data_IF_078490340244
#
_entry.id   IF_078490340244
#
_cell.length_a   1.000
_cell.length_b   1.000
_cell.length_c   1.000
_cell.angle_alpha   90.00
_cell.angle_beta   90.00
_cell.angle_gamma   90.00
#
_symmetry.space_group_name_H-M   'P 1'
#
loop_
_entity.id
_entity.type
_entity.pdbx_description
1 polymer ?
#
# COMPACT_ATOMS: atom_id res chain seq x y z
N UNK A 1 62.60 30.06 49.00
CA UNK A 1 61.93 28.22 48.86
C UNK A 1 60.66 28.79 49.27
N UNK A 2 59.69 28.69 48.23
CA UNK A 2 58.32 27.98 48.25
C UNK A 2 57.89 27.38 47.34
N UNK A 3 57.62 26.02 47.46
CA UNK A 3 57.11 25.12 46.51
C UNK A 3 55.42 25.19 46.28
N UNK A 4 55.27 26.05 45.32
CA UNK A 4 54.37 25.76 44.85
C UNK A 4 53.14 24.79 44.14
N UNK A 5 51.86 24.18 44.94
CA UNK A 5 51.40 23.30 44.66
C UNK A 5 50.23 23.41 43.49
N UNK A 6 50.42 22.50 42.32
CA UNK A 6 49.37 22.52 41.48
C UNK A 6 48.35 21.84 41.16
N UNK A 7 47.13 22.66 41.55
CA UNK A 7 45.91 21.72 41.61
C UNK A 7 45.68 21.80 39.94
N UNK A 8 45.32 20.54 39.71
CA UNK A 8 44.78 20.18 38.42
C UNK A 8 43.08 19.90 38.36
N UNK A 9 42.33 20.70 37.37
CA UNK A 9 40.98 20.15 37.35
C UNK A 9 40.20 19.08 36.94
N UNK A 10 39.81 18.43 37.67
CA UNK A 10 39.12 16.93 37.24
C UNK A 10 38.19 17.52 36.23
N UNK A 11 37.65 17.62 34.70
CA UNK A 11 36.90 17.69 34.34
C UNK A 11 35.96 16.17 34.04
N UNK A 12 34.74 16.28 34.44
CA UNK A 12 33.91 15.37 34.99
C UNK A 12 33.27 15.40 33.43
N UNK A 13 33.34 14.83 32.62
CA UNK A 13 32.45 14.64 31.09
C UNK A 13 31.33 13.88 31.38
N UNK A 14 30.19 14.77 31.41
CA UNK A 14 28.71 14.68 31.27
C UNK A 14 28.46 13.86 30.45
N UNK A 15 28.44 12.56 29.82
CA UNK A 15 27.81 11.94 28.78
C UNK A 15 26.12 12.65 29.18
N UNK A 16 25.44 13.19 28.03
CA UNK A 16 24.37 13.46 27.58
C UNK A 16 23.92 12.29 26.37
N UNK A 17 23.11 11.18 26.91
CA UNK A 17 22.64 10.32 26.14
C UNK A 17 21.57 11.33 25.81
N UNK A 18 21.51 11.75 25.09
CA UNK A 18 20.46 11.90 23.66
C UNK A 18 19.47 11.22 23.53
N UNK A 19 18.36 10.45 23.98
CA UNK A 19 17.56 9.71 23.66
C UNK A 19 17.09 10.18 22.01
N UNK A 20 17.42 9.85 20.92
CA UNK A 20 16.71 9.40 19.73
C UNK A 20 15.08 8.89 20.23
N UNK A 21 13.80 10.08 20.51
CA UNK A 21 12.79 9.34 20.64
C UNK A 21 12.44 9.33 18.71
N UNK A 22 12.92 8.18 18.58
CA UNK A 22 12.16 7.61 17.11
C UNK A 22 10.33 7.75 17.55
N UNK A 23 9.65 8.49 16.79
CA UNK A 23 8.91 8.61 16.66
C UNK A 23 8.26 7.38 16.27
N UNK A 24 8.69 5.83 16.40
CA UNK A 24 7.73 4.88 16.38
C UNK A 24 6.11 4.82 17.61
N UNK A 25 5.16 5.04 16.06
CA UNK A 25 3.72 5.16 16.85
C UNK A 25 4.00 4.17 17.53
N UNK A 26 2.88 4.59 18.82
CA UNK A 26 2.77 3.65 20.30
C UNK A 26 2.06 2.53 20.13
N UNK A 27 2.12 1.71 18.79
CA UNK A 27 1.13 0.64 18.65
C UNK A 27 1.61 -0.55 19.36
N UNK A 28 1.05 -1.19 20.23
CA UNK A 28 1.96 -2.33 21.22
C UNK A 28 1.04 -3.64 20.44
N UNK A 29 1.22 -4.85 20.26
CA UNK A 29 0.84 -5.94 19.73
C UNK A 29 1.33 -6.99 20.77
N UNK A 30 -0.50 -7.56 20.99
CA UNK A 30 -0.57 -8.78 22.06
C UNK A 30 -0.89 -9.69 21.21
N UNK A 31 -0.55 -11.12 21.94
CA UNK A 31 -1.57 -12.53 21.48
C UNK A 31 -2.19 -13.01 22.90
N UNK A 32 -2.92 -13.77 22.42
CA UNK A 32 -3.43 -14.73 24.11
C UNK A 32 -5.36 -15.07 23.60
N UNK A 33 -5.90 -14.83 24.88
CA UNK A 33 -7.61 -15.88 24.32
C UNK A 33 -8.21 -14.63 24.52
N UNK A 34 -9.69 -14.59 24.12
CA UNK A 34 -11.14 -14.60 24.59
C UNK A 34 -11.55 -15.44 24.55
N UNK A 35 -12.34 -15.69 26.13
CA UNK A 35 -12.63 -17.00 26.40
C UNK A 35 -11.61 -18.46 26.15
N UNK A 36 -11.76 -19.36 24.97
CA UNK A 36 -11.01 -20.20 24.54
C UNK A 36 -10.77 -19.67 23.21
N UNK A 37 -10.99 -19.16 22.30
CA UNK A 37 -10.63 -18.18 21.01
C UNK A 37 -9.38 -17.40 21.07
N UNK A 38 -8.13 -18.51 20.18
CA UNK A 38 -6.71 -17.68 20.08
C UNK A 38 -7.40 -16.13 19.43
N UNK A 39 -6.59 -14.99 20.18
CA UNK A 39 -6.57 -13.84 19.46
C UNK A 39 -5.08 -13.00 19.57
N UNK A 40 -5.69 -12.33 18.15
CA UNK A 40 -4.20 -10.81 17.84
C UNK A 40 -4.59 -9.47 18.40
N UNK A 41 -3.87 -8.90 19.35
CA UNK A 41 -4.46 -7.49 19.60
C UNK A 41 -3.74 -6.57 19.27
N UNK A 42 -4.18 -5.33 18.32
CA UNK A 42 -3.26 -4.20 18.47
C UNK A 42 -4.03 -3.32 19.50
N UNK A 43 -2.78 -2.05 20.38
CA UNK A 43 -3.28 -0.92 21.05
C UNK A 43 -2.33 0.19 20.74
N UNK A 44 -2.99 0.73 20.06
CA UNK A 44 -2.04 2.59 20.55
C UNK A 44 -2.81 3.35 21.49
N UNK A 45 -2.07 3.69 22.38
CA UNK A 45 -2.25 4.58 23.53
C UNK A 45 -1.65 5.77 23.53
N UNK A 46 -2.04 6.58 22.61
CA UNK A 46 -1.37 7.75 22.71
C UNK A 46 -2.42 9.37 23.43
N UNK A 47 -1.86 9.71 24.15
CA UNK A 47 -2.53 10.70 25.43
C UNK A 47 -3.33 11.75 24.24
N UNK A 48 -3.38 12.22 23.34
CA UNK A 48 -4.31 12.85 22.72
C UNK A 48 -5.91 12.28 22.53
N UNK A 49 -6.00 11.01 21.82
CA UNK A 49 -7.26 10.72 21.27
C UNK A 49 -7.20 9.39 22.22
N UNK A 50 -7.10 9.09 23.66
CA UNK A 50 -7.74 8.03 24.35
C UNK A 50 -6.65 7.02 23.76
N UNK A 51 -7.35 5.98 24.23
CA UNK A 51 -7.04 4.39 23.49
C UNK A 51 -7.81 4.01 22.52
N UNK A 52 -7.06 3.57 21.17
CA UNK A 52 -7.50 2.88 20.19
C UNK A 52 -7.40 1.56 20.16
N UNK A 53 -7.74 0.74 19.33
CA UNK A 53 -7.25 -0.34 18.85
C UNK A 53 -7.68 -1.68 17.95
N UNK A 54 -7.48 -2.70 17.54
CA UNK A 54 -8.31 -3.71 16.94
C UNK A 54 -7.65 -4.92 17.50
N UNK A 55 -8.72 -6.53 16.77
CA UNK A 55 -8.36 -7.38 17.35
C UNK A 55 -8.87 -8.18 16.60
N UNK A 56 -8.47 -9.20 16.12
CA UNK A 56 -9.14 -10.30 15.19
C UNK A 56 -8.93 -11.95 16.12
N UNK A 57 -9.97 -12.40 15.76
CA UNK A 57 -9.77 -14.39 16.03
C UNK A 57 -9.21 -14.63 15.04
N UNK A 58 -8.15 -15.62 15.53
CA UNK A 58 -7.19 -16.06 14.38
C UNK A 58 -8.00 -17.04 13.57
N UNK A 59 -8.85 -17.68 13.78
CA UNK A 59 -9.96 -18.62 13.35
C UNK A 59 -10.68 -17.38 12.10
N UNK A 60 -10.47 -16.12 11.99
CA UNK A 60 -11.62 -15.47 11.38
C UNK A 60 -10.80 -14.49 10.74
N UNK A 61 -9.59 -13.96 11.08
CA UNK A 61 -8.93 -13.08 10.55
C UNK A 61 -9.47 -11.47 10.73
N UNK A 62 -10.82 -11.59 10.47
CA UNK A 62 -11.52 -10.29 10.81
C UNK A 62 -11.38 -9.40 11.62
N UNK A 63 -11.27 -8.13 11.48
CA UNK A 63 -10.79 -6.94 12.56
C UNK A 63 -12.32 -6.65 13.22
N UNK A 64 -11.99 -6.24 14.85
CA UNK A 64 -13.37 -5.85 15.77
C UNK A 64 -12.61 -4.47 16.21
N UNK A 65 -12.95 -3.34 15.79
CA UNK A 65 -12.64 -1.93 16.50
C UNK A 65 -12.45 -1.82 17.96
N UNK A 66 -11.83 -1.01 18.12
CA UNK A 66 -11.43 -0.59 19.86
C UNK A 66 -11.32 0.06 19.70
N UNK A 67 -12.33 1.33 21.14
CA UNK A 67 -12.05 2.50 21.57
C UNK A 67 -12.63 2.81 22.97
N UNK A 68 -11.54 3.61 23.51
CA UNK A 68 -11.55 3.89 25.01
C UNK A 68 -10.55 4.68 25.69
N UNK A 69 -10.25 4.16 26.88
CA UNK A 69 -9.12 5.09 27.80
C UNK A 69 -8.29 3.89 28.67
N UNK A 70 -7.26 4.67 29.24
CA UNK A 70 -6.62 4.33 30.08
C UNK A 70 -6.27 4.67 31.54
N UNK A 71 -6.88 4.55 32.39
CA UNK A 71 -6.97 5.13 33.93
C UNK A 71 -5.87 4.31 35.05
N UNK A 72 -4.65 4.56 34.97
CA UNK A 72 -4.26 4.28 35.98
C UNK A 72 -3.52 2.88 35.22
N UNK A 73 -3.84 1.70 35.81
CA UNK A 73 -3.85 0.43 35.17
C UNK A 73 -4.71 -0.14 34.58
N UNK A 74 -5.91 0.28 34.30
CA UNK A 74 -7.33 0.18 34.16
C UNK A 74 -7.58 0.20 32.81
N UNK A 75 -8.17 -0.64 31.74
CA UNK A 75 -7.80 -0.39 30.28
C UNK A 75 -9.42 -0.52 29.90
N UNK A 76 -10.38 0.75 30.00
CA UNK A 76 -11.79 0.16 29.73
C UNK A 76 -12.06 0.48 27.83
N UNK A 77 -12.18 -0.51 27.29
CA UNK A 77 -12.61 -0.56 25.84
C UNK A 77 -13.89 -0.77 25.72
N UNK A 78 -14.52 -0.36 25.06
CA UNK A 78 -15.92 -0.28 23.98
C UNK A 78 -15.08 -1.11 22.43
N UNK A 79 -15.96 -2.53 22.39
CA UNK A 79 -16.15 -3.12 20.68
C UNK A 79 -16.61 -2.88 20.16
N UNK A 80 -16.42 -2.57 19.33
CA UNK A 80 -17.27 -1.96 17.81
C UNK A 80 -17.06 -0.63 17.99
N UNK A 81 -18.30 0.31 17.24
CA UNK A 81 -18.73 1.57 16.96
C UNK A 81 -20.33 1.59 16.80
N UNK A 82 -20.95 2.93 16.81
CA UNK A 82 -21.94 3.11 16.38
C UNK A 82 -21.77 4.18 15.61
N UNK A 83 -21.27 3.77 14.24
CA UNK A 83 -21.59 4.69 13.26
C UNK A 83 -22.88 4.54 12.32
N UNK A 84 -23.11 5.99 11.89
CA UNK A 84 -24.81 5.72 11.26
C UNK A 84 -25.92 5.74 12.45
N UNK A 85 -25.70 6.50 13.88
CA UNK A 85 -27.01 6.29 14.49
C UNK A 85 -27.44 4.98 15.37
N UNK A 86 -26.92 4.08 14.82
CA UNK A 86 -27.60 2.99 16.10
C UNK A 86 -26.85 2.86 17.76
N UNK A 87 -27.93 3.49 18.63
CA UNK A 87 -27.65 3.60 19.67
C UNK A 87 -27.46 2.42 20.24
N UNK A 88 -27.12 1.28 19.83
CA UNK A 88 -27.29 -0.17 20.39
C UNK A 88 -25.76 -0.39 21.65
N UNK A 89 -25.79 -0.71 22.18
CA UNK A 89 -25.28 -1.02 23.56
C UNK A 89 -24.06 -2.10 23.13
N UNK A 90 -22.83 -1.68 23.07
CA UNK A 90 -22.01 -2.22 22.69
C UNK A 90 -21.20 -3.28 23.49
N UNK A 91 -20.02 -4.15 23.39
CA UNK A 91 -19.29 -4.98 24.25
C UNK A 91 -18.53 -4.06 24.86
N UNK A 92 -18.06 -4.43 26.31
CA UNK A 92 -17.12 -3.67 26.89
C UNK A 92 -15.45 -4.48 27.73
N UNK A 93 -14.73 -4.37 27.42
CA UNK A 93 -13.46 -4.97 28.11
C UNK A 93 -13.04 -3.94 29.39
N UNK A 94 -12.43 -5.04 29.95
CA UNK A 94 -12.40 -3.96 31.37
C UNK A 94 -10.95 -4.98 31.66
N UNK A 95 -9.80 -4.65 31.09
CA UNK A 95 -8.60 -5.13 31.26
C UNK A 95 -7.65 -4.37 32.58
N UNK A 96 -6.97 -5.47 33.13
CA UNK A 96 -5.80 -4.62 34.26
C UNK A 96 -4.49 -5.16 33.42
N UNK A 97 -3.73 -4.17 33.82
CA UNK A 97 -1.98 -4.61 33.55
C UNK A 97 -1.59 -5.69 34.18
N UNK A 98 -0.57 -6.52 33.45
CA UNK A 98 0.37 -7.38 34.22
C UNK A 98 1.58 -6.91 33.67
N UNK A 99 2.24 -7.75 34.56
CA UNK A 99 4.10 -7.50 33.99
C UNK A 99 4.28 -8.05 32.21
N UNK A 100 3.16 -8.74 31.64
CA UNK A 100 3.62 -9.08 30.39
C UNK A 100 2.73 -8.46 29.26
N UNK A 101 1.36 -8.32 29.43
CA UNK A 101 0.23 -7.87 28.93
C UNK A 101 -0.92 -7.21 29.83
N UNK A 102 -2.22 -7.48 29.31
CA UNK A 102 -3.81 -7.66 29.84
C UNK A 102 -4.24 -8.65 30.27
N UNK A 103 -4.85 -8.72 31.13
CA UNK A 103 -6.54 -9.49 31.83
C UNK A 103 -7.11 -8.96 32.25
N UNK A 104 -8.22 -9.68 32.06
CA UNK A 104 -9.57 -9.22 32.56
C UNK A 104 -10.64 -9.41 32.01
N UNK A 105 -11.57 -8.85 31.54
CA UNK A 105 -13.08 -9.60 31.11
C UNK A 105 -13.74 -8.86 29.95
N UNK A 106 -14.10 -9.38 28.75
CA UNK A 106 -14.61 -9.10 28.03
C UNK A 106 -16.40 -9.58 28.47
N UNK A 107 -17.53 -8.09 28.51
CA UNK A 107 -18.42 -8.49 28.67
C UNK A 107 -20.00 -8.01 27.29
N UNK A 108 -20.63 -9.03 26.56
CA UNK A 108 -21.69 -8.51 26.09
C UNK A 108 -22.85 -7.40 26.67
N UNK A 109 -23.32 -7.16 26.00
CA UNK A 109 -24.76 -6.10 26.29
C UNK A 109 -26.06 -7.01 26.77
N UNK A 110 -25.84 -8.47 26.57
CA UNK A 110 -26.59 -9.48 27.29
C UNK A 110 -25.89 -9.92 28.76
N UNK A 111 -25.04 -9.62 29.06
CA UNK A 111 -24.38 -9.46 30.35
C UNK A 111 -23.39 -10.90 30.11
N UNK A 112 -23.57 -11.80 28.98
CA UNK A 112 -22.36 -12.76 28.84
C UNK A 112 -20.74 -11.96 29.51
N UNK A 113 -20.30 -12.91 29.97
CA UNK A 113 -18.67 -12.81 30.37
C UNK A 113 -17.84 -13.61 30.31
N UNK A 114 -16.77 -13.45 29.57
CA UNK A 114 -15.54 -14.35 28.89
C UNK A 114 -14.14 -13.72 29.37
N UNK A 115 -13.48 -14.25 30.01
CA UNK A 115 -12.27 -13.89 30.57
C UNK A 115 -11.07 -13.72 28.95
N UNK A 116 -10.44 -12.59 29.09
CA UNK A 116 -9.12 -12.12 28.11
C UNK A 116 -7.96 -11.86 28.61
N UNK A 117 -7.19 -13.07 28.53
CA UNK A 117 -5.94 -13.23 28.78
C UNK A 117 -4.63 -12.56 27.77
N UNK A 118 -3.94 -11.63 27.69
CA UNK A 118 -2.86 -11.41 26.64
C UNK A 118 -1.67 -11.17 27.51
N UNK A 119 -0.63 -11.48 26.30
CA UNK A 119 0.68 -10.97 26.49
C UNK A 119 1.28 -10.28 24.94
N UNK A 120 2.16 -9.87 25.75
CA UNK A 120 3.24 -9.40 24.50
C UNK A 120 3.25 -10.32 23.12
N UNK A 121 3.14 -9.74 22.50
CA UNK A 121 3.15 -10.80 21.06
C UNK A 121 4.87 -11.06 20.87
N UNK A 122 5.04 -12.22 20.96
CA UNK A 122 6.66 -12.95 20.23
C UNK A 122 6.28 -13.57 18.99
N UNK A 123 6.83 -12.36 17.77
CA UNK A 123 6.86 -12.73 16.42
C UNK A 123 7.63 -14.11 16.25
N UNK A 124 7.30 -14.92 15.07
CA UNK A 124 8.00 -16.05 14.52
C UNK A 124 9.15 -15.31 13.54
N UNK A 125 10.31 -16.00 13.43
CA UNK A 125 11.07 -15.16 12.55
C UNK A 125 10.69 -15.50 11.25
N UNK A 126 10.80 -14.50 10.27
CA UNK A 126 10.91 -14.81 8.61
C UNK A 126 12.11 -16.32 8.12
N UNK A 127 11.44 -17.25 7.18
CA UNK A 127 11.94 -18.10 6.91
C UNK A 127 12.99 -17.60 5.66
N UNK A 128 13.90 -18.47 5.10
CA UNK A 128 14.38 -18.18 4.00
C UNK A 128 13.95 -18.03 2.46
N UNK A 129 12.36 -18.68 2.79
CA UNK A 129 11.98 -18.78 1.54
C UNK A 129 10.41 -18.00 1.95
N UNK A 130 10.34 -16.97 3.17
CA UNK A 130 9.38 -15.86 3.42
C UNK A 130 9.63 -14.76 2.08
N UNK A 131 9.27 -14.23 1.69
CA UNK A 131 8.83 -12.92 0.85
C UNK A 131 9.36 -11.71 1.37
N UNK A 132 9.76 -10.70 0.93
CA UNK A 132 10.42 -9.92 1.08
C UNK A 132 9.50 -8.70 1.98
N UNK A 133 9.12 -8.46 1.40
CA UNK A 133 7.48 -8.01 1.29
C UNK A 133 7.04 -8.27 3.03
N UNK A 134 6.93 -9.54 3.22
CA UNK A 134 6.33 -10.31 4.39
C UNK A 134 7.18 -10.30 5.30
N UNK A 135 8.62 -10.41 5.30
CA UNK A 135 9.70 -10.51 6.12
C UNK A 135 10.05 -9.01 6.44
N UNK A 136 9.48 -7.83 5.56
CA UNK A 136 9.72 -7.08 6.53
C UNK A 136 8.47 -5.94 7.62
N UNK A 137 7.51 -6.65 7.52
CA UNK A 137 6.82 -6.65 8.21
C UNK A 137 6.80 -7.02 9.55
N UNK A 138 7.64 -7.72 10.37
CA UNK A 138 8.09 -7.98 11.67
C UNK A 138 8.51 -6.44 12.24
N UNK A 139 8.83 -5.73 11.96
CA UNK A 139 8.89 -4.39 11.91
C UNK A 139 8.04 -2.81 11.85
N UNK A 140 7.86 -3.00 10.73
CA UNK A 140 7.06 -2.41 10.35
C UNK A 140 5.28 -2.28 10.27
N UNK A 141 4.81 -3.35 10.46
CA UNK A 141 3.70 -3.62 10.82
C UNK A 141 3.34 -5.47 11.80
N UNK A 142 3.91 -5.67 13.09
CA UNK A 142 3.62 -6.99 13.80
C UNK A 142 2.41 -7.67 13.76
N UNK A 143 1.07 -6.65 13.76
CA UNK A 143 -0.02 -6.98 13.92
C UNK A 143 -0.61 -8.07 12.05
N UNK A 144 -0.03 -7.17 10.91
CA UNK A 144 -0.88 -7.69 10.07
C UNK A 144 0.18 -8.80 9.63
N UNK A 145 1.48 -8.67 10.11
CA UNK A 145 2.90 -10.20 9.93
C UNK A 145 1.86 -11.35 10.86
N UNK A 146 1.19 -10.99 11.97
CA UNK A 146 0.67 -11.92 12.43
C UNK A 146 -0.77 -12.38 11.92
N UNK A 147 -1.29 -11.89 11.33
CA UNK A 147 -2.65 -11.99 10.58
C UNK A 147 -1.97 -13.10 9.53
N UNK A 148 -0.80 -12.47 8.92
CA UNK A 148 -0.54 -13.03 7.44
C UNK A 148 0.15 -14.58 7.91
N UNK A 149 0.54 -15.29 8.94
CA UNK A 149 0.75 -16.42 9.62
C UNK A 149 -0.13 -17.30 9.05
N UNK A 150 -1.40 -17.05 9.67
CA UNK A 150 -2.93 -17.80 9.59
C UNK A 150 -3.25 -17.60 8.19
N UNK A 151 -2.97 -17.02 7.38
CA UNK A 151 -3.33 -17.01 5.66
C UNK A 151 -2.65 -17.88 4.46
N UNK A 152 -3.13 -18.23 3.52
CA UNK A 152 -2.65 -19.04 2.58
C UNK A 152 -2.57 -18.63 1.07
N UNK A 153 -2.15 -18.99 -0.10
CA UNK A 153 -2.85 -18.93 -1.11
C UNK A 153 -3.22 -20.19 -1.65
N UNK A 154 -4.37 -20.01 -2.47
CA UNK A 154 -4.58 -21.53 -3.52
C UNK A 154 -4.02 -20.97 -4.77
N UNK A 155 -3.41 -22.19 -5.24
CA UNK A 155 -3.78 -22.10 -7.09
C UNK A 155 -4.83 -22.13 -7.67
N UNK A 156 -4.68 -21.18 -8.24
CA UNK A 156 -5.72 -21.02 -9.57
C UNK A 156 -5.52 -21.61 -10.68
N UNK A 157 -6.17 -20.86 -11.82
CA UNK A 157 -5.89 -21.33 -13.86
C UNK A 157 -4.23 -21.03 -13.77
N UNK A 158 -4.21 -21.37 -14.62
CA UNK A 158 -2.77 -21.60 -15.30
C UNK A 158 -3.32 -20.57 -16.70
N UNK A 159 -2.23 -19.76 -17.17
CA UNK A 159 -2.89 -19.42 -18.92
C UNK A 159 -1.35 -18.73 -19.51
N UNK A 160 -1.02 -18.86 -20.55
CA UNK A 160 -0.21 -18.22 -21.44
C UNK A 160 -0.70 -16.53 -21.61
N UNK A 161 0.27 -16.09 -21.76
CA UNK A 161 0.25 -14.55 -21.99
C UNK A 161 1.20 -13.76 -22.90
N UNK A 162 1.68 -13.75 -24.02
CA UNK A 162 2.43 -13.09 -24.52
C UNK A 162 3.38 -13.60 -24.74
N UNK A 163 3.12 -15.68 -24.71
CA UNK A 163 4.42 -16.46 -24.35
C UNK A 163 5.63 -16.78 -23.46
N UNK A 164 4.80 -16.49 -22.23
CA UNK A 164 5.22 -16.51 -20.99
C UNK A 164 3.87 -16.99 -19.98
N UNK A 165 4.38 -18.18 -19.97
CA UNK A 165 3.33 -18.96 -18.96
C UNK A 165 2.83 -18.56 -17.46
N UNK A 166 1.79 -18.10 -16.95
CA UNK A 166 1.42 -17.49 -15.74
C UNK A 166 0.11 -18.62 -15.02
N UNK A 167 0.67 -18.41 -13.41
CA UNK A 167 -0.34 -19.02 -12.56
C UNK A 167 -0.95 -18.36 -11.82
N UNK A 168 -2.12 -18.68 -11.66
CA UNK A 168 -2.70 -17.52 -11.15
C UNK A 168 -2.61 -18.32 -9.29
N UNK A 169 -2.66 -17.28 -8.25
CA UNK A 169 -2.96 -17.29 -7.10
C UNK A 169 -4.17 -16.48 -6.26
N UNK A 170 -4.79 -17.39 -5.47
CA UNK A 170 -5.85 -16.20 -5.00
C UNK A 170 -5.83 -16.58 -3.41
N UNK A 171 -6.03 -15.41 -3.08
CA UNK A 171 -5.79 -15.72 -1.19
C UNK A 171 -7.54 -15.52 -0.79
N UNK A 172 -8.24 -17.30 -0.01
CA UNK A 172 -9.68 -17.34 -0.21
C UNK A 172 -10.64 -16.48 0.49
N UNK A 173 -10.01 -15.67 1.70
CA UNK A 173 -10.84 -15.11 2.44
C UNK A 173 -10.71 -13.84 1.98
N UNK A 174 -10.55 -13.46 1.21
CA UNK A 174 -10.53 -11.85 0.27
C UNK A 174 -11.31 -12.16 -1.36
N UNK A 175 -11.03 -13.34 -1.55
CA UNK A 175 -10.66 -13.34 -2.94
C UNK A 175 -10.06 -12.51 -4.15
N UNK A 176 -8.85 -12.07 -3.42
CA UNK A 176 -8.10 -11.42 -4.39
C UNK A 176 -7.18 -12.41 -4.86
N UNK A 177 -6.66 -12.34 -5.93
CA UNK A 177 -5.73 -12.59 -6.99
C UNK A 177 -4.75 -11.83 -7.50
N UNK A 178 -3.60 -12.78 -7.74
CA UNK A 178 -2.39 -12.26 -8.74
C UNK A 178 -1.82 -13.43 -9.26
N UNK A 179 -1.21 -13.66 -10.26
CA UNK A 179 -0.20 -14.37 -11.15
C UNK A 179 1.07 -14.30 -10.86
N UNK A 180 1.77 -15.36 -10.85
CA UNK A 180 2.96 -15.38 -10.86
C UNK A 180 3.86 -16.36 -12.22
N UNK A 181 4.49 -15.11 -12.83
CA UNK A 181 5.43 -16.02 -14.18
C UNK A 181 6.06 -17.54 -13.89
N UNK A 182 5.36 -18.50 -14.35
CA UNK A 182 6.53 -19.74 -14.77
C UNK A 182 7.34 -20.52 -15.41
N UNK A 183 7.41 -19.12 -16.35
CA UNK A 183 8.18 -19.57 -18.11
C UNK A 183 8.68 -18.34 -18.67
N UNK A 184 9.79 -18.34 -19.31
CA UNK A 184 10.05 -17.55 -20.16
C UNK A 184 11.34 -16.39 -20.19
N UNK A 185 11.37 -16.64 -18.40
CA UNK A 185 12.29 -15.83 -17.68
C UNK A 185 13.45 -16.85 -17.43
N UNK A 186 15.08 -16.00 -17.11
CA UNK A 186 15.92 -16.84 -16.25
C UNK A 186 15.51 -16.85 -14.97
N UNK A 187 15.69 -17.84 -14.15
CA UNK A 187 14.90 -18.23 -12.63
C UNK A 187 15.68 -17.06 -11.61
N UNK A 188 16.39 -16.39 -11.98
CA UNK A 188 16.97 -15.32 -10.97
C UNK A 188 15.50 -13.89 -11.23
N UNK A 189 15.55 -13.67 -12.55
CA UNK A 189 14.80 -12.75 -12.86
C UNK A 189 12.89 -13.03 -12.46
N UNK A 190 13.23 -14.18 -13.16
CA UNK A 190 10.94 -14.92 -12.48
C UNK A 190 11.49 -15.02 -11.20
N UNK A 191 12.02 -14.75 -10.11
CA UNK A 191 12.09 -14.91 -8.94
C UNK A 191 11.81 -13.56 -8.36
N UNK A 192 12.76 -12.83 -8.78
CA UNK A 192 12.51 -11.13 -8.80
C UNK A 192 10.84 -10.56 -8.84
N UNK A 193 10.45 -10.84 -10.17
CA UNK A 193 8.92 -10.61 -10.67
C UNK A 193 8.11 -11.38 -9.51
N UNK A 194 8.39 -12.71 -9.32
CA UNK A 194 7.33 -13.02 -8.18
C UNK A 194 7.49 -12.60 -7.22
N UNK A 195 8.68 -12.31 -6.64
CA UNK A 195 8.62 -11.47 -5.18
C UNK A 195 7.70 -10.52 -4.91
N UNK A 196 8.01 -9.33 -6.09
CA UNK A 196 7.04 -8.42 -6.36
C UNK A 196 6.43 -8.33 -6.31
N UNK A 197 5.07 -9.27 -7.88
CA UNK A 197 3.89 -10.06 -8.02
C UNK A 197 3.20 -10.04 -6.94
N UNK A 198 3.83 -11.36 -5.73
CA UNK A 198 2.89 -12.05 -4.88
C UNK A 198 3.03 -11.05 -3.62
N UNK A 199 3.91 -10.17 -3.67
CA UNK A 199 4.26 -9.27 -1.98
C UNK A 199 3.18 -8.47 -2.62
N UNK A 200 3.13 -7.47 -3.58
CA UNK A 200 1.87 -6.74 -4.24
C UNK A 200 0.38 -7.68 -3.57
N UNK A 201 0.26 -9.01 -3.65
CA UNK A 201 -1.03 -9.42 -3.49
C UNK A 201 -1.24 -8.98 -2.02
N UNK A 202 -0.28 -9.98 -1.39
CA UNK A 202 -0.43 -9.77 0.45
C UNK A 202 -0.03 -8.37 1.06
N UNK A 203 -0.04 -7.36 -0.01
CA UNK A 203 -0.37 -5.91 0.50
C UNK A 203 -1.60 -5.72 0.18
N UNK A 204 -2.58 -5.81 -0.84
CA UNK A 204 -3.95 -6.18 -1.29
C UNK A 204 -4.36 -6.54 0.05
N UNK A 205 -4.07 -7.39 0.20
CA UNK A 205 -5.11 -8.56 1.17
C UNK A 205 -4.96 -7.31 2.84
N UNK A 206 -3.52 -6.94 2.79
CA UNK A 206 -3.87 -6.21 4.30
C UNK A 206 -4.84 -4.73 3.95
N UNK A 207 -5.06 -4.29 3.00
CA UNK A 207 -5.50 -3.09 2.39
C UNK A 207 -7.37 -4.10 2.39
N UNK A 208 -7.24 -4.78 1.82
CA UNK A 208 -8.61 -5.11 1.90
C UNK A 208 -9.29 -5.93 3.61
N UNK A 209 -8.47 -6.29 4.36
CA UNK A 209 -8.84 -5.92 6.12
C UNK A 209 -8.89 -4.83 6.48
N UNK A 210 -8.30 -3.74 6.27
CA UNK A 210 -8.44 -2.27 6.63
C UNK A 210 -9.54 -1.91 6.21
N UNK A 211 -9.86 -1.65 4.79
CA UNK A 211 -11.49 -1.46 4.13
C UNK A 211 -12.74 -2.42 4.90
N UNK A 212 -12.35 -3.51 5.32
CA UNK A 212 -13.34 -4.04 6.22
C UNK A 212 -14.04 -3.47 7.74
N UNK A 213 -12.70 -3.20 8.30
CA UNK A 213 -12.75 -2.38 9.14
C UNK A 213 -12.84 -1.10 9.15
N UNK A 214 -13.34 -0.59 8.46
CA UNK A 214 -12.97 1.02 8.06
C UNK A 214 -14.67 1.29 7.98
N UNK A 215 -14.97 0.10 6.77
CA UNK A 215 -16.49 0.47 5.99
C UNK A 215 -17.57 -0.94 6.84
N UNK A 216 -16.97 -1.56 7.62
CA UNK A 216 -17.91 -2.82 9.11
C UNK A 216 -18.89 -2.99 7.79
N UNK A 217 -20.08 -3.37 8.46
CA UNK A 217 -21.25 -3.85 7.75
C UNK A 217 -21.40 -3.25 6.01
N UNK A 218 -21.21 -2.40 5.66
CA UNK A 218 -21.07 -1.68 4.15
C UNK A 218 -19.75 -1.75 3.59
N UNK A 219 -19.00 -2.56 3.84
CA UNK A 219 -17.67 -2.60 3.84
C UNK A 219 -17.83 -3.52 1.83
N UNK A 220 -16.96 -2.89 1.41
CA UNK A 220 -16.81 -3.29 0.00
C UNK A 220 -15.81 -3.37 -0.63
N UNK A 221 -15.18 -4.39 -1.02
CA UNK A 221 -13.39 -4.42 -1.81
C UNK A 221 -13.35 -5.58 -2.75
N UNK A 222 -13.70 -4.99 -4.14
CA UNK A 222 -13.85 -5.58 -5.19
C UNK A 222 -12.17 -5.66 -6.02
N UNK A 223 -11.51 -6.45 -6.35
CA UNK A 223 -10.40 -5.93 -7.53
C UNK A 223 -10.36 -7.29 -8.87
N UNK A 224 -9.72 -6.60 -9.69
CA UNK A 224 -9.46 -6.92 -10.58
C UNK A 224 -7.68 -6.54 -11.03
N UNK A 225 -7.59 -8.06 -11.48
CA UNK A 225 -5.86 -8.51 -11.82
C UNK A 225 -5.80 -8.25 -13.79
N UNK A 226 -4.89 -7.74 -13.97
CA UNK A 226 -5.31 -7.77 -15.80
C UNK A 226 -3.63 -7.65 -16.20
N UNK A 227 -2.68 -8.82 -16.94
CA UNK A 227 -1.53 -8.66 -17.51
C UNK A 227 -1.95 -7.96 -18.41
N UNK A 228 -1.22 -6.61 -19.02
CA UNK A 228 -1.03 -5.72 -19.90
C UNK A 228 -0.32 -5.95 -21.04
N UNK A 229 1.26 -6.55 -20.59
CA UNK A 229 2.73 -6.41 -21.74
C UNK A 229 3.63 -7.35 -20.80
N UNK A 230 4.11 -8.16 -21.65
CA UNK A 230 5.24 -9.00 -21.22
C UNK A 230 6.32 -9.08 -22.33
N UNK A 231 7.50 -8.82 -21.72
CA UNK A 231 8.36 -8.83 -22.91
C UNK A 231 9.73 -9.10 -22.10
N UNK A 232 11.20 -9.49 -22.73
CA UNK A 232 12.16 -9.65 -22.03
C UNK A 232 12.97 -8.52 -20.88
N UNK A 233 12.53 -7.19 -21.08
CA UNK A 233 12.87 -6.28 -20.01
C UNK A 233 11.78 -5.76 -19.28
N UNK A 234 10.48 -5.95 -19.28
CA UNK A 234 9.22 -5.54 -18.77
C UNK A 234 7.97 -6.49 -18.73
N UNK A 235 7.58 -6.33 -17.56
CA UNK A 235 6.38 -7.16 -17.10
C UNK A 235 5.49 -5.96 -16.35
N UNK A 236 4.13 -5.95 -17.32
CA UNK A 236 3.14 -4.93 -16.77
C UNK A 236 2.07 -5.14 -16.85
N UNK A 237 1.20 -4.64 -15.98
CA UNK A 237 -0.28 -5.52 -15.30
C UNK A 237 -0.91 -3.94 -14.64
N UNK A 238 -2.36 -4.11 -14.90
CA UNK A 238 -2.92 -3.31 -14.20
C UNK A 238 -3.91 -3.61 -13.08
N UNK A 239 -3.64 -2.90 -12.02
CA UNK A 239 -4.92 -3.82 -10.68
C UNK A 239 -5.92 -2.63 -10.82
N UNK A 240 -7.52 -3.19 -11.06
CA UNK A 240 -8.50 -2.17 -10.79
C UNK A 240 -9.14 -2.34 -9.37
N UNK A 241 -9.51 -1.64 -8.60
CA UNK A 241 -9.92 -1.55 -7.53
C UNK A 241 -11.41 -1.24 -7.35
N UNK A 242 -12.23 -1.13 -6.99
CA UNK A 242 -13.74 -0.88 -6.46
C UNK A 242 -13.74 -0.94 -5.49
N UNK A 243 -13.97 0.07 -4.39
CA UNK A 243 -14.02 -0.03 -2.66
C UNK A 243 -15.21 0.92 -1.78
N UNK A 244 -15.72 0.21 -1.01
CA UNK A 244 -16.43 1.38 0.11
C UNK A 244 -16.33 1.17 1.26
N UNK A 245 -15.09 1.90 1.95
CA UNK A 245 -14.29 1.44 3.29
C UNK A 245 -14.42 2.61 4.33
N UNK A 246 -16.15 3.23 4.30
CA UNK A 246 -16.59 3.86 5.42
C UNK A 246 -16.63 5.27 5.19
N UNK A 247 -16.01 5.63 3.91
CA UNK A 247 -15.83 7.07 3.66
C UNK A 247 -17.21 7.49 3.05
N UNK A 248 -17.47 8.71 2.98
CA UNK A 248 -19.15 9.17 2.61
C UNK A 248 -18.87 8.77 1.00
N UNK A 249 -18.27 8.31 0.28
CA UNK A 249 -18.66 7.47 -0.99
C UNK A 249 -17.85 6.63 -1.47
N UNK A 250 -18.32 5.54 -1.82
CA UNK A 250 -17.71 4.49 -2.68
C UNK A 250 -17.08 4.62 -3.76
N UNK A 251 -15.60 4.08 -3.33
CA UNK A 251 -14.71 4.91 -5.13
C UNK A 251 -13.69 4.02 -5.38
N UNK A 252 -13.44 4.03 -6.41
CA UNK A 252 -12.69 3.17 -7.97
C UNK A 252 -11.29 3.46 -8.32
N UNK A 253 -10.09 2.64 -8.65
CA UNK A 253 -9.48 3.44 -9.47
C UNK A 253 -8.43 2.24 -9.93
N UNK A 254 -7.15 2.76 -10.81
CA UNK A 254 -6.49 2.10 -10.92
C UNK A 254 -4.96 1.90 -10.23
N UNK A 255 -4.47 1.40 -10.26
CA UNK A 255 -2.81 0.77 -9.65
C UNK A 255 -2.13 -0.11 -10.62
N UNK A 256 -1.27 0.44 -11.84
CA UNK A 256 -0.42 -0.50 -12.56
C UNK A 256 0.68 -0.73 -12.13
N UNK A 257 0.99 -1.97 -12.48
CA UNK A 257 2.68 -2.38 -11.80
C UNK A 257 3.36 -2.03 -12.90
N UNK A 258 4.53 -1.50 -13.36
CA UNK A 258 5.47 -2.26 -14.43
C UNK A 258 7.08 -2.05 -13.69
N UNK A 259 7.75 -3.37 -13.95
CA UNK A 259 8.61 -3.78 -13.26
C UNK A 259 9.53 -4.02 -14.79
N UNK A 260 10.38 -3.73 -14.41
CA UNK A 260 11.95 -4.33 -14.60
C UNK A 260 12.31 -5.66 -14.21
N UNK A 261 12.51 -6.05 -15.48
CA UNK A 261 12.55 -7.42 -15.22
C UNK A 261 14.47 -7.87 -14.67
N UNK A 262 14.96 -7.20 -15.30
CA UNK A 262 16.62 -7.65 -14.75
C UNK A 262 16.75 -7.01 -13.58
N UNK A 263 16.17 -5.90 -12.37
CA UNK A 263 16.15 -5.89 -11.63
C UNK A 263 15.55 -5.89 -10.36
N UNK A 264 13.98 -6.20 -10.76
CA UNK A 264 12.54 -6.36 -10.09
C UNK A 264 12.12 -4.88 -9.55
N UNK A 265 12.77 -3.93 -9.80
CA UNK A 265 12.19 -2.86 -9.44
C UNK A 265 10.94 -2.10 -10.51
N UNK A 266 10.14 -1.39 -10.08
CA UNK A 266 9.37 -0.80 -10.19
C UNK A 266 9.56 0.61 -11.27
N UNK A 267 9.73 0.62 -12.26
CA UNK A 267 9.39 1.55 -13.25
C UNK A 267 8.61 2.70 -13.19
N UNK A 268 9.11 4.20 -13.07
CA UNK A 268 8.35 5.20 -13.22
C UNK A 268 8.30 5.62 -14.42
N UNK A 269 7.15 6.38 -14.74
CA UNK A 269 7.49 7.04 -15.96
C UNK A 269 8.58 7.58 -16.63
N UNK A 270 9.21 8.28 -15.76
CA UNK A 270 10.69 9.36 -16.33
C UNK A 270 11.75 7.96 -16.38
N UNK A 271 11.46 6.98 -15.69
CA UNK A 271 12.51 5.40 -16.96
C UNK A 271 12.13 5.43 -17.69
N UNK A 272 11.05 5.51 -18.29
CA UNK A 272 10.74 5.21 -20.02
C UNK A 272 10.68 6.20 -20.42
N UNK A 273 9.80 7.25 -20.52
CA UNK A 273 9.46 8.30 -21.25
C UNK A 273 10.07 9.66 -20.55
N UNK A 274 11.29 10.67 -21.21
CA UNK A 274 11.61 11.83 -20.91
C UNK A 274 11.22 12.79 -21.42
N UNK A 275 10.93 14.00 -21.17
CA UNK A 275 10.15 15.45 -22.25
C UNK A 275 11.21 16.26 -22.03
N UNK A 276 11.86 16.47 -20.63
CA UNK A 276 12.61 17.83 -20.42
C UNK A 276 13.65 17.89 -20.51
N UNK A 277 14.66 18.85 -20.18
CA UNK A 277 16.05 18.75 -21.09
C UNK A 277 16.81 18.37 -19.50
N UNK A 278 18.37 17.59 -19.74
CA UNK A 278 18.75 17.02 -18.84
C UNK A 278 18.34 15.72 -18.63
N UNK A 279 18.97 14.94 -17.39
CA UNK A 279 18.49 14.20 -16.85
C UNK A 279 17.32 13.64 -16.18
N UNK A 280 16.37 12.93 -16.37
CA UNK A 280 15.26 12.39 -15.95
C UNK A 280 14.87 12.42 -14.11
N UNK A 281 14.36 12.91 -13.97
CA UNK A 281 13.69 13.02 -12.61
C UNK A 281 13.30 11.91 -12.29
N UNK A 282 14.38 11.01 -11.56
CA UNK A 282 14.19 9.56 -10.92
C UNK A 282 12.95 9.45 -9.58
N UNK A 283 11.71 9.74 -9.97
CA UNK A 283 11.03 8.39 -8.44
C UNK A 283 10.91 7.00 -8.84
N UNK A 284 11.73 6.46 -8.17
CA UNK A 284 11.13 4.68 -7.64
C UNK A 284 9.64 5.04 -6.50
N UNK A 285 8.81 4.95 -7.30
CA UNK A 285 7.47 4.54 -6.45
C UNK A 285 7.96 2.53 -6.06
N UNK A 286 8.97 2.73 -4.98
CA UNK A 286 9.29 1.61 -5.13
C UNK A 286 8.00 1.09 -3.72
N UNK A 287 7.08 0.22 -4.39
CA UNK A 287 6.64 -0.33 -3.18
C UNK A 287 6.69 -1.44 -2.03
N UNK A 288 6.87 -0.28 -0.90
CA UNK A 288 7.63 -0.80 -0.18
C UNK A 288 8.56 -0.55 1.07
N UNK A 289 8.88 1.01 0.07
CA UNK A 289 10.25 1.52 0.61
C UNK A 289 9.73 2.69 1.33
N UNK A 290 9.01 2.38 2.48
CA UNK A 290 8.55 3.93 3.57
C UNK A 290 9.55 5.07 3.67
N UNK A 291 10.87 4.98 2.98
CA UNK A 291 11.76 5.67 3.03
C UNK A 291 12.47 6.81 2.26
N UNK A 292 11.73 7.63 0.86
CA UNK A 292 12.27 8.04 0.53
C UNK A 292 11.17 9.03 0.42
N UNK A 293 10.77 9.90 1.41
CA UNK A 293 10.47 11.40 1.25
C UNK A 293 11.00 11.98 0.13
N UNK A 294 10.70 12.50 -0.85
CA UNK A 294 11.06 13.32 -1.74
C UNK A 294 11.38 14.77 -0.54
N UNK A 295 12.82 15.17 -1.21
CA UNK A 295 12.82 16.82 -0.59
C UNK A 295 11.72 17.65 -0.81
N UNK A 296 11.45 18.92 -0.54
CA UNK A 296 10.64 19.84 -0.84
C UNK A 296 11.10 20.23 -2.55
N UNK A 297 12.69 20.24 -2.53
CA UNK A 297 13.08 21.18 -3.83
C UNK A 297 13.00 19.79 -5.04
N UNK A 298 13.17 18.60 -4.71
CA UNK A 298 12.69 17.26 -5.55
C UNK A 298 11.15 17.50 -5.88
N UNK A 299 10.34 17.33 -4.81
CA UNK A 299 8.56 17.70 -5.21
C UNK A 299 8.72 18.73 -6.05
N UNK A 300 8.79 19.69 -5.69
CA UNK A 300 8.49 20.81 -6.36
C UNK A 300 9.19 20.82 -7.88
N UNK A 301 10.37 20.35 -8.14
CA UNK A 301 10.93 19.54 -9.35
C UNK A 301 10.04 19.00 -10.15
N UNK A 302 9.57 18.30 -10.13
CA UNK A 302 8.53 16.90 -10.63
C UNK A 302 7.30 17.76 -10.67
N UNK A 303 6.70 18.41 -9.14
CA UNK A 303 5.58 19.13 -9.74
C UNK A 303 5.59 20.00 -11.13
N UNK A 304 6.45 20.86 -11.22
CA UNK A 304 7.15 21.63 -12.15
C UNK A 304 6.89 20.97 -13.87
N UNK A 305 8.19 19.97 -13.54
CA UNK A 305 8.16 19.40 -14.42
C UNK A 305 6.93 18.49 -15.52
N UNK A 306 6.43 18.09 -14.28
CA UNK A 306 4.96 17.75 -14.66
C UNK A 306 4.04 18.84 -15.48
N UNK A 307 3.52 19.36 -14.68
CA UNK A 307 2.96 20.93 -15.12
C UNK A 307 3.15 22.07 -16.25
N UNK A 308 4.48 21.97 -16.35
CA UNK A 308 5.08 22.96 -17.66
C UNK A 308 5.48 21.80 -18.45
N UNK A 309 5.86 21.25 -18.37
CA UNK A 309 6.83 20.42 -20.03
C UNK A 309 6.15 19.05 -20.06
N UNK A 310 5.41 17.92 -19.46
CA UNK A 310 5.20 16.85 -19.57
C UNK A 310 3.70 17.13 -20.25
N UNK A 311 2.84 17.53 -19.37
CA UNK A 311 1.11 17.36 -19.53
C UNK A 311 1.02 18.07 -21.28
N UNK A 312 1.63 19.43 -21.35
CA UNK A 312 1.63 20.01 -22.38
C UNK A 312 2.17 19.67 -23.94
N UNK A 313 3.12 18.81 -23.65
CA UNK A 313 3.28 18.22 -24.80
C UNK A 313 2.63 16.53 -24.56
N UNK A 314 2.24 15.94 -23.92
CA UNK A 314 1.32 14.70 -24.11
C UNK A 314 -0.22 15.28 -24.88
N UNK A 315 -0.71 16.58 -24.06
CA UNK A 315 -2.34 16.98 -25.13
C UNK A 315 -1.57 17.32 -26.38
N UNK A 316 -0.60 17.59 -26.82
CA UNK A 316 -0.28 17.57 -27.97
C UNK A 316 0.14 16.59 -28.98
N UNK A 317 0.77 15.69 -28.22
CA UNK A 317 0.57 14.28 -29.16
C UNK A 317 -0.74 13.82 -29.37
N UNK A 318 -1.12 13.52 -28.00
CA UNK A 318 -2.65 12.95 -27.92
C UNK A 318 -3.64 14.02 -28.92
N UNK A 319 -3.53 15.07 -29.03
CA UNK A 319 -4.33 16.09 -30.16
C UNK A 319 -4.01 15.52 -31.70
N UNK A 320 -2.73 15.27 -32.10
CA UNK A 320 -1.98 14.70 -32.85
C UNK A 320 -2.83 13.26 -33.54
N UNK A 321 -2.84 12.67 -32.53
CA UNK A 321 -2.98 10.93 -32.47
C UNK A 321 -4.65 10.73 -32.98
N UNK A 322 -5.42 11.63 -31.89
CA UNK A 322 -6.38 11.38 -31.75
C UNK A 322 -7.25 12.52 -31.82
N UNK A 323 -7.57 13.16 -33.33
CA UNK A 323 -8.19 14.53 -33.15
C UNK A 323 -9.23 14.47 -32.60
N UNK A 324 -10.38 13.53 -32.79
CA UNK A 324 -11.66 13.10 -32.73
C UNK A 324 -12.11 13.51 -31.25
N UNK A 325 -11.36 12.53 -30.44
CA UNK A 325 -11.48 12.12 -28.70
C UNK A 325 -10.72 13.55 -28.03
N UNK A 326 -9.99 14.12 -28.55
CA UNK A 326 -9.51 15.47 -28.04
C UNK A 326 -9.99 16.64 -28.83
N UNK A 327 -11.32 16.26 -28.57
CA UNK A 327 -12.29 18.00 -28.50
C UNK A 327 -12.79 18.30 -27.77
N UNK A 328 -12.53 20.07 -27.34
CA UNK A 328 -13.40 20.18 -26.30
C UNK A 328 -15.28 19.78 -26.54
N UNK A 329 -15.63 19.35 -25.07
CA UNK A 329 -16.92 18.89 -25.20
C UNK A 329 -17.90 19.94 -25.08
N UNK A 330 -18.66 19.90 -25.78
CA UNK A 330 -19.72 20.97 -25.93
C UNK A 330 -20.76 21.15 -24.68
N UNK A 331 -20.91 20.52 -23.89
CA UNK A 331 -21.55 20.89 -22.68
C UNK A 331 -20.19 20.75 -21.55
N UNK A 332 -20.66 21.06 -20.23
CA UNK A 332 -20.04 21.04 -18.83
C UNK A 332 -19.49 19.60 -18.93
N UNK A 333 -20.83 18.61 -18.50
CA UNK A 333 -20.47 16.92 -18.27
C UNK A 333 -20.21 16.01 -19.40
N UNK A 334 -19.41 16.21 -20.46
CA UNK A 334 -18.45 16.08 -20.88
C UNK A 334 -16.95 15.81 -21.05
N UNK A 335 -16.11 14.44 -21.56
CA UNK A 335 -15.40 14.18 -21.02
C UNK A 335 -13.83 15.24 -21.62
N UNK A 336 -13.75 16.43 -20.88
CA UNK A 336 -12.74 17.77 -21.55
C UNK A 336 -11.20 16.96 -21.74
N UNK A 337 -10.89 16.14 -22.38
CA UNK A 337 -9.22 15.86 -22.46
C UNK A 337 -8.51 17.18 -22.79
N UNK A 338 -8.96 17.75 -23.09
CA UNK A 338 -7.72 19.09 -23.65
C UNK A 338 -7.82 19.67 -22.40
N UNK A 339 -8.08 19.76 -20.84
CA UNK A 339 -7.85 20.54 -19.58
C UNK A 339 -6.58 19.54 -19.12
N UNK A 340 -5.41 20.37 -19.09
CA UNK A 340 -4.39 20.25 -18.56
C UNK A 340 -4.19 19.35 -16.80
N UNK A 341 -5.51 19.49 -16.37
CA UNK A 341 -5.57 19.43 -14.74
C UNK A 341 -5.81 17.85 -15.01
N UNK A 342 -6.53 16.88 -15.79
CA UNK A 342 -6.36 15.46 -15.94
C UNK A 342 -5.54 14.64 -16.12
N UNK A 343 -4.22 14.88 -16.45
CA UNK A 343 -3.17 14.25 -17.06
C UNK A 343 -2.23 14.60 -15.82
N UNK A 344 -2.50 15.29 -15.12
CA UNK A 344 -0.89 15.61 -13.73
C UNK A 344 -0.97 14.07 -13.00
N UNK A 345 -1.42 13.32 -13.16
CA UNK A 345 -1.42 12.13 -12.14
C UNK A 345 -1.94 11.18 -12.70
N UNK A 346 -1.74 10.92 -14.45
CA UNK A 346 -2.06 9.82 -14.99
C UNK A 346 -1.60 8.44 -14.58
N UNK A 347 -2.62 7.65 -14.33
CA UNK A 347 -1.76 5.91 -14.23
C UNK A 347 -1.18 5.55 -15.62
N UNK A 348 -0.16 4.89 -15.29
CA UNK A 348 0.06 4.42 -16.85
C UNK A 348 0.70 2.96 -16.95
N UNK A 349 0.65 2.15 -17.89
CA UNK A 349 1.23 0.87 -18.54
C UNK A 349 1.97 0.60 -19.14
N UNK A 350 2.56 -0.65 -19.99
CA UNK A 350 2.66 -0.78 -21.08
C UNK A 350 2.03 -1.69 -21.63
N UNK A 351 1.32 -1.35 -23.16
CA UNK A 351 0.48 -2.43 -23.93
C UNK A 351 1.04 -2.68 -25.42
N UNK A 352 0.79 -3.50 -25.93
CA UNK A 352 1.39 -4.55 -27.17
C UNK A 352 1.70 -3.03 -27.79
N UNK A 353 1.06 -1.86 -28.05
CA UNK A 353 0.48 -0.87 -28.51
C UNK A 353 1.47 0.45 -28.42
N UNK A 354 1.91 0.71 -27.13
CA UNK A 354 2.97 1.56 -26.98
C UNK A 354 2.18 1.56 -24.97
N UNK A 355 2.48 3.16 -24.77
CA UNK A 355 2.52 3.62 -22.98
C UNK A 355 0.78 3.51 -23.07
N UNK A 356 -0.10 3.24 -22.53
CA UNK A 356 -1.22 3.60 -22.12
C UNK A 356 -1.10 4.87 -20.60
N UNK A 357 -1.86 5.89 -21.19
CA UNK A 357 -1.75 6.98 -20.03
C UNK A 357 -3.18 7.27 -19.27
N UNK A 358 -3.53 6.76 -18.11
CA UNK A 358 -5.04 7.51 -18.24
C UNK A 358 -5.07 8.33 -17.54
N UNK A 359 -6.08 9.10 -18.25
CA UNK A 359 -6.34 10.58 -17.19
C UNK A 359 -6.94 10.52 -15.87
N UNK A 360 -6.94 11.52 -14.92
CA UNK A 360 -7.68 11.23 -13.71
C UNK A 360 -8.38 12.76 -13.52
N UNK A 361 -10.32 12.54 -13.13
CA UNK A 361 -11.10 13.49 -13.54
C UNK A 361 -11.53 13.30 -11.94
N UNK A 362 -12.14 14.95 -11.72
CA UNK A 362 -12.48 14.86 -10.90
C UNK A 362 -13.91 13.73 -10.60
N UNK A 363 -14.43 13.90 -9.19
CA UNK A 363 -15.22 12.89 -8.93
C UNK A 363 -16.41 12.69 -10.16
N UNK A 364 -17.27 13.85 -10.36
CA UNK A 364 -18.67 13.81 -10.72
C UNK A 364 -18.41 13.46 -12.48
N UNK A 365 -16.68 13.39 -13.00
CA UNK A 365 -16.77 12.84 -14.37
C UNK A 365 -15.79 12.08 -14.61
N UNK A 366 -15.89 10.97 -13.29
CA UNK A 366 -14.72 9.55 -12.82
C UNK A 366 -15.23 8.33 -14.33
N UNK A 367 -16.06 8.93 -14.77
CA UNK A 367 -16.50 8.06 -15.76
C UNK A 367 -15.59 8.04 -16.97
N UNK A 368 -14.72 8.98 -17.16
CA UNK A 368 -13.89 9.63 -18.03
C UNK A 368 -12.16 9.35 -18.02
N UNK A 369 -12.04 8.24 -17.11
CA UNK A 369 -10.67 8.29 -16.13
C UNK A 369 -10.01 7.30 -16.92
N UNK A 370 -10.43 6.01 -17.71
CA UNK A 370 -10.46 4.84 -18.77
C UNK A 370 -10.94 4.72 -20.34
N UNK A 371 -10.01 6.08 -20.40
CA UNK A 371 -10.76 6.40 -22.31
C UNK A 371 -9.50 5.45 -22.82
N UNK A 372 -10.05 3.94 -23.05
CA UNK A 372 -9.19 2.94 -24.07
C UNK A 372 -8.36 3.24 -25.41
N UNK A 373 -8.32 4.72 -25.58
CA UNK A 373 -7.55 5.27 -26.75
C UNK A 373 -6.45 5.66 -26.31
N UNK A 374 -6.43 6.15 -25.26
CA UNK A 374 -5.11 7.14 -24.92
C UNK A 374 -3.51 6.01 -24.93
N UNK A 375 -3.26 5.68 -25.46
CA UNK A 375 -2.20 5.29 -26.07
C UNK A 375 -0.63 6.07 -26.50
N UNK A 376 0.23 6.23 -26.02
CA UNK A 376 1.45 6.49 -26.95
C UNK A 376 2.22 5.66 -27.69
N UNK A 377 2.23 5.56 -28.80
CA UNK A 377 3.15 4.73 -29.75
C UNK A 377 4.17 5.01 -29.22
N UNK A 378 4.72 3.44 -28.98
CA UNK A 378 6.61 3.06 -29.17
C UNK A 378 7.22 3.78 -29.93
N UNK A 379 7.03 4.38 -31.38
CA UNK A 379 7.57 5.26 -32.19
C UNK A 379 7.34 6.69 -31.31
N UNK A 380 6.82 6.84 -30.78
CA UNK A 380 6.92 8.35 -29.72
C UNK A 380 7.78 7.94 -29.21
N UNK A 381 7.88 6.98 -27.96
CA UNK A 381 8.40 6.48 -26.80
C UNK A 381 9.94 6.75 -27.16
N UNK A 382 10.51 6.47 -27.99
CA UNK A 382 11.90 6.04 -28.47
C UNK A 382 12.19 7.38 -28.89
N UNK A 383 11.98 8.24 -29.18
CA UNK A 383 12.12 9.64 -29.99
C UNK A 383 12.64 10.44 -28.50
N UNK A 384 11.70 9.83 -26.76
CA UNK A 384 12.18 10.52 -25.65
C UNK A 384 12.27 9.23 -24.45
N UNK A 385 13.62 8.64 -24.83
CA UNK A 385 13.62 7.83 -24.07
C UNK A 385 14.10 8.26 -22.52
N UNK A 386 14.04 7.44 -21.23
CA UNK A 386 13.72 7.51 -20.16
C UNK A 386 15.38 6.97 -19.83
N UNK A 387 15.17 6.93 -18.64
CA UNK A 387 16.64 6.90 -17.84
C UNK A 387 17.05 5.39 -18.32
N UNK A 388 16.20 4.59 -18.11
CA UNK A 388 16.38 2.56 -18.29
C UNK A 388 16.38 2.58 -19.92
N UNK A 389 17.45 1.78 -20.16
CA UNK A 389 17.34 1.10 -21.49
C UNK A 389 16.26 0.23 -21.49
N UNK A 390 15.49 0.28 -22.21
CA UNK A 390 14.44 -0.93 -22.47
C UNK A 390 14.28 -1.40 -23.84
N UNK A 391 14.13 -2.75 -24.46
CA UNK A 391 13.89 -2.63 -25.71
C UNK A 391 12.39 -2.88 -25.93
N UNK A 392 11.84 -1.95 -26.86
CA UNK A 392 10.63 -1.55 -26.57
C UNK A 392 10.53 -2.07 -28.46
N UNK A 393 8.68 -2.68 -28.53
CA UNK A 393 8.09 -3.23 -29.75
C UNK A 393 8.81 -2.28 -30.78
N UNK A 394 8.79 -2.56 -31.73
CA UNK A 394 9.10 -2.10 -33.35
C UNK A 394 7.72 -0.81 -33.62
N UNK A 395 6.65 -1.29 -33.01
CA UNK A 395 5.35 -0.49 -33.63
C UNK A 395 5.22 1.26 -33.88
#
# INVERSE_FOLDING_TARGET
MFKGLRFAPCATLLLAFCSTADAEGNNRVFTGTLGKMPIVLELNTSEENGVTGRYFYEKYHRDLELSGSLQEETLTLTEGNNRYGDDKPLPILKLQETANGWQGEWKSPKGKVLQMQLTEATLPAPTADTLPFIAALPKSDPYEYLRLQGLKLKPGKKESFMGYDLQWWTQPESSLSMFSVESGYPKADQQRINQQLLGRLWSEVISYHGCLLGGGEFAEFDQGVAPQFLSPDVVSLNISTGYSCGGAHPDFGNSPINLDVHTGHSLSLEDVLWVGNGKPLLHADRYGASDTSLTEEESKARFTYQREVFVPWLIKQFSALYPDEMQKPADEEGCDYTDKSVWGYSNWYFTAKGLYLGPYFARVQRSCDDPGWSVLPYAVVKQHPGAVKLELPQN
#
